data_IF_503634301461
#
_entry.id   IF_503634301461
#
_cell.length_a   1.000
_cell.length_b   1.000
_cell.length_c   1.000
_cell.angle_alpha   90.00
_cell.angle_beta   90.00
_cell.angle_gamma   90.00
#
_symmetry.space_group_name_H-M   'P 1'
#
loop_
_entity.id
_entity.type
_entity.pdbx_description
1 polymer ?
#
# COMPACT_ATOMS: atom_id res chain seq x y z
N UNK A 1 0.31 -9.59 6.34
CA UNK A 1 -0.87 -8.46 4.92
C UNK A 1 -1.16 -9.38 4.59
N UNK A 2 -2.44 -9.76 4.86
CA UNK A 2 -3.44 -10.11 4.10
C UNK A 2 -4.44 -9.39 3.76
N UNK A 3 -4.74 -8.98 3.09
CA UNK A 3 -5.93 -7.73 2.80
C UNK A 3 -6.49 -8.13 0.97
N UNK A 4 -7.24 -8.79 0.25
CA UNK A 4 -7.77 -9.51 -0.61
C UNK A 4 -7.43 -8.55 -1.85
N UNK A 5 -5.91 -8.04 -2.18
CA UNK A 5 -5.63 -7.47 -3.78
C UNK A 5 -4.55 -8.47 -4.39
N UNK A 6 -4.41 -8.17 -5.46
CA UNK A 6 -3.46 -8.77 -6.44
C UNK A 6 -2.12 -8.83 -5.88
N UNK A 7 -1.60 -10.55 -5.78
CA UNK A 7 -0.51 -10.68 -4.73
C UNK A 7 1.24 -9.61 -4.99
N UNK A 8 0.98 -8.81 -5.59
CA UNK A 8 1.98 -7.89 -6.16
C UNK A 8 1.46 -6.62 -6.26
N UNK A 9 0.42 -6.27 -6.15
CA UNK A 9 -0.51 -4.77 -6.13
C UNK A 9 0.45 -3.91 -5.05
N UNK A 10 0.76 -4.26 -4.09
CA UNK A 10 1.42 -3.46 -2.78
C UNK A 10 2.56 -2.61 -3.28
N UNK A 11 3.69 -3.85 -3.96
CA UNK A 11 4.78 -3.76 -4.39
C UNK A 11 4.81 -2.54 -5.52
N UNK A 12 4.02 -3.05 -6.44
CA UNK A 12 3.98 -2.22 -7.95
C UNK A 12 3.68 -0.75 -7.63
N UNK A 13 2.12 -0.63 -6.45
CA UNK A 13 1.92 0.74 -6.19
C UNK A 13 3.19 1.34 -5.12
N UNK A 14 4.23 0.76 -4.31
CA UNK A 14 5.28 1.40 -4.06
C UNK A 14 6.08 2.18 -4.93
N UNK A 15 6.53 1.04 -5.81
CA UNK A 15 7.55 1.49 -6.89
C UNK A 15 7.03 2.66 -8.07
N UNK A 16 5.84 2.69 -7.92
CA UNK A 16 5.22 3.28 -9.48
C UNK A 16 6.16 4.89 -9.23
N UNK A 17 6.78 5.72 -10.42
CA UNK A 17 7.31 6.15 -10.50
C UNK A 17 6.14 7.51 -10.42
N UNK A 18 4.74 7.81 -11.28
CA UNK A 18 4.11 9.16 -10.90
C UNK A 18 3.92 8.91 -9.35
N UNK A 19 3.88 8.48 -8.39
CA UNK A 19 3.62 8.50 -7.06
C UNK A 19 4.67 9.02 -6.28
N UNK A 20 4.04 10.64 -6.12
CA UNK A 20 4.97 11.60 -5.46
C UNK A 20 5.12 11.61 -4.06
N UNK A 21 3.66 11.84 -3.67
CA UNK A 21 3.17 11.89 -2.12
C UNK A 21 3.45 10.44 -1.55
N UNK A 22 3.14 10.63 0.02
CA UNK A 22 3.40 9.18 0.59
C UNK A 22 2.29 9.87 2.33
N UNK A 23 1.50 9.27 2.43
CA UNK A 23 0.87 9.17 3.61
C UNK A 23 0.33 8.20 4.58
N UNK A 24 0.93 7.93 5.57
CA UNK A 24 0.16 6.72 6.18
C UNK A 24 -0.24 7.05 7.99
N UNK A 25 -0.92 6.31 7.86
CA UNK A 25 -1.33 6.05 9.58
C UNK A 25 -1.28 5.28 10.81
N UNK A 26 -0.88 4.87 11.64
CA UNK A 26 -1.21 3.34 12.11
C UNK A 26 -1.97 3.86 13.66
N UNK A 27 -3.16 2.33 13.70
CA UNK A 27 -3.84 2.18 15.03
C UNK A 27 -2.93 1.00 15.53
N UNK A 28 -2.98 1.09 17.23
CA UNK A 28 -2.95 -0.24 17.79
C UNK A 28 -3.94 -0.26 18.53
N UNK A 29 -4.53 -1.75 18.21
CA UNK A 29 -5.87 -2.01 19.09
C UNK A 29 -5.22 -3.53 19.79
N UNK A 30 -6.24 -3.39 20.63
CA UNK A 30 -6.69 -4.59 21.26
C UNK A 30 -7.45 -5.85 20.36
N UNK A 31 -7.16 -6.56 19.74
CA UNK A 31 -8.44 -7.64 18.81
C UNK A 31 -9.00 -8.62 19.55
N UNK A 32 -8.70 -9.23 20.76
CA UNK A 32 -9.11 -10.19 21.63
C UNK A 32 -8.47 -10.16 23.34
N UNK A 33 -8.92 -11.35 23.60
CA UNK A 33 -8.24 -10.87 24.94
C UNK A 33 -6.47 -11.03 25.29
N UNK A 34 -6.04 -11.46 24.06
CA UNK A 34 -4.49 -11.73 24.27
C UNK A 34 -3.83 -11.00 23.03
N UNK A 35 -4.22 -10.39 21.95
CA UNK A 35 -4.00 -9.83 20.80
C UNK A 35 -4.05 -8.69 20.74
N UNK A 36 -2.82 -7.56 20.59
CA UNK A 36 -2.76 -6.53 20.14
C UNK A 36 -2.38 -6.80 18.14
N UNK A 37 -3.21 -5.95 17.46
CA UNK A 37 -3.38 -5.86 16.24
C UNK A 37 -2.56 -4.25 15.82
N UNK A 38 -1.76 -4.19 15.04
CA UNK A 38 -1.11 -2.80 14.66
C UNK A 38 -1.65 -3.04 13.53
N UNK A 39 -2.42 -1.84 13.03
CA UNK A 39 -2.70 -1.59 11.70
C UNK A 39 -2.37 -0.12 11.06
N UNK A 40 -1.53 -0.86 10.22
CA UNK A 40 -0.98 0.30 9.02
C UNK A 40 -1.49 0.46 7.51
N UNK A 41 -1.73 1.52 7.50
CA UNK A 41 -2.22 2.01 6.29
C UNK A 41 -1.89 3.05 5.54
N UNK A 42 -1.50 3.07 4.46
CA UNK A 42 -1.01 4.28 3.52
C UNK A 42 -1.54 4.51 1.97
N UNK A 43 -1.72 5.92 2.12
CA UNK A 43 -2.43 6.32 0.59
C UNK A 43 -1.07 7.25 0.26
N UNK A 44 -1.19 6.84 -1.03
CA UNK A 44 -0.41 7.44 -2.43
C UNK A 44 -1.11 8.47 -3.24
N UNK A 45 0.05 9.54 -3.67
CA UNK A 45 -0.78 10.56 -4.05
C UNK A 45 0.21 10.66 -5.98
N UNK A 46 0.15 10.62 -6.63
CA UNK A 46 -1.01 10.39 -7.55
C UNK A 46 -0.76 8.90 -7.60
N UNK A 47 -2.33 8.41 -7.51
CA UNK A 47 -2.64 6.67 -6.99
C UNK A 47 -1.88 6.18 -8.26
N UNK A 48 -0.97 4.64 -8.16
CA UNK A 48 -0.83 4.01 -8.96
C UNK A 48 -1.38 2.62 -9.25
N UNK A 49 -0.76 1.82 -9.94
CA UNK A 49 -1.42 0.59 -10.10
C UNK A 49 -2.90 0.45 -11.13
N UNK A 50 -2.61 1.63 -11.86
CA UNK A 50 -3.19 1.90 -13.09
C UNK A 50 -3.13 0.59 -14.33
N UNK A 51 -4.43 0.09 -14.42
CA UNK A 51 -3.90 -1.01 -15.30
C UNK A 51 -4.07 -0.74 -16.57
N UNK A 52 -2.74 -1.14 -17.33
CA UNK A 52 -2.39 -0.58 -19.02
C UNK A 52 -1.25 0.05 -18.77
N UNK A 53 -0.98 1.10 -17.22
CA UNK A 53 0.73 1.89 -17.70
C UNK A 53 1.58 1.25 -16.69
N UNK A 54 2.47 1.57 -17.38
CA UNK A 54 4.19 1.01 -17.02
C UNK A 54 4.05 1.77 -15.27
N UNK A 55 4.53 0.45 -14.53
CA UNK A 55 5.02 1.02 -13.64
C UNK A 55 5.52 2.18 -12.91
N UNK A 56 7.57 2.00 -14.05
CA UNK A 56 7.99 3.22 -14.27
C UNK A 56 8.28 2.85 -15.53
N UNK A 57 9.15 3.85 -16.51
CA UNK A 57 10.33 3.48 -17.42
C UNK A 57 11.51 2.84 -17.83
N UNK A 58 12.00 1.83 -17.95
CA UNK A 58 13.05 1.31 -18.15
C UNK A 58 13.94 1.19 -19.45
N UNK A 59 14.56 2.12 -19.40
CA UNK A 59 15.46 2.80 -20.28
C UNK A 59 14.96 3.45 -21.51
#
# INVERSE_FOLDING_TARGET
FSGGGPTIGHYTQLVWAESTDLGCGVVRYRQNQDWYVTNLVCNYGPGGNIIGYPVYQTA
#
